data_IF_145038675582
#
_entry.id   IF_145038675582
#
_cell.length_a   1.000
_cell.length_b   1.000
_cell.length_c   1.000
_cell.angle_alpha   90.00
_cell.angle_beta   90.00
_cell.angle_gamma   90.00
#
_symmetry.space_group_name_H-M   'P 1'
#
loop_
_entity.id
_entity.type
_entity.pdbx_description
1 polymer ?
#
# COMPACT_ATOMS: atom_id res chain seq x y z
N UNK A 1 17.95 5.47 -11.22
CA UNK A 1 17.69 6.69 -9.97
C UNK A 1 18.12 6.29 -8.83
N UNK A 2 18.25 6.88 -7.77
CA UNK A 2 18.80 5.93 -6.13
C UNK A 2 17.02 6.38 -5.80
N UNK A 3 16.11 5.37 -5.22
CA UNK A 3 14.77 5.74 -5.00
C UNK A 3 14.63 5.19 -3.58
N UNK A 4 13.66 5.64 -2.33
CA UNK A 4 13.09 5.44 -1.62
C UNK A 4 11.91 4.60 -1.78
N UNK A 5 11.59 3.93 -1.36
CA UNK A 5 9.91 3.27 -1.61
C UNK A 5 9.06 3.00 -0.09
N UNK A 6 8.02 3.38 -0.41
CA UNK A 6 7.36 3.44 0.74
C UNK A 6 6.97 2.25 0.22
N UNK A 7 6.81 1.05 1.56
CA UNK A 7 6.88 0.30 1.70
C UNK A 7 5.87 -0.22 2.97
N UNK A 8 4.39 -1.00 2.84
CA UNK A 8 4.00 -1.46 3.93
C UNK A 8 4.07 -2.79 4.34
N UNK A 9 4.34 -3.94 3.33
CA UNK A 9 4.24 -5.01 3.47
C UNK A 9 2.90 -5.35 3.18
N UNK A 10 2.03 -4.79 1.90
CA UNK A 10 0.98 -5.00 1.52
C UNK A 10 1.30 -5.62 0.46
N UNK A 11 0.44 -6.19 -0.72
CA UNK A 11 0.70 -6.72 -2.14
C UNK A 11 1.77 -5.50 -2.71
N UNK A 12 0.57 -4.82 -2.77
CA UNK A 12 0.75 -3.56 -4.11
C UNK A 12 2.54 -3.10 -3.56
N UNK A 13 2.61 -2.87 -2.41
CA UNK A 13 3.89 -2.08 -1.89
C UNK A 13 5.22 -2.80 -1.91
N UNK A 14 4.67 -4.49 -1.83
CA UNK A 14 5.81 -5.29 -1.69
C UNK A 14 5.93 -5.47 -3.54
N UNK A 15 4.91 -5.37 -4.23
CA UNK A 15 5.17 -5.61 -5.65
C UNK A 15 6.16 -4.26 -6.30
N UNK A 16 5.42 -2.96 -5.57
CA UNK A 16 6.32 -1.54 -6.26
C UNK A 16 7.85 -2.12 -5.76
N UNK A 17 8.21 -2.65 -4.95
CA UNK A 17 9.32 -3.04 -4.12
C UNK A 17 10.31 -3.26 -5.09
N UNK A 18 9.52 -4.43 -5.14
CA UNK A 18 10.18 -5.53 -6.10
C UNK A 18 10.32 -5.11 -7.69
N UNK A 19 9.53 -4.44 -8.56
CA UNK A 19 9.76 -3.48 -9.53
C UNK A 19 10.25 -2.62 -9.34
N UNK A 20 10.79 -1.64 -9.02
CA UNK A 20 11.78 -0.76 -8.63
C UNK A 20 12.82 -1.53 -8.53
N UNK A 21 13.65 -2.49 -7.90
CA UNK A 21 14.77 -3.05 -7.37
C UNK A 21 14.73 -3.90 -9.39
N UNK A 22 13.98 -3.87 -9.97
CA UNK A 22 14.10 -4.06 -11.47
C UNK A 22 14.50 -2.96 -12.17
N UNK A 23 14.24 -2.13 -11.97
CA UNK A 23 13.95 -0.89 -12.97
C UNK A 23 14.99 0.23 -12.37
N UNK A 24 15.29 0.42 -10.89
CA UNK A 24 16.10 1.28 -10.34
C UNK A 24 17.19 0.99 -9.23
N UNK A 25 17.62 1.87 -8.65
CA UNK A 25 18.75 1.44 -7.64
C UNK A 25 17.90 1.61 -6.23
N UNK A 26 16.66 1.21 -5.56
CA UNK A 26 16.63 1.07 -4.43
C UNK A 26 17.57 1.62 -3.33
N UNK A 27 17.89 2.47 -2.32
CA UNK A 27 18.90 2.81 -1.84
C UNK A 27 18.34 2.37 0.13
N UNK A 28 16.84 2.35 0.12
CA UNK A 28 16.35 2.56 1.54
C UNK A 28 14.39 2.05 0.93
N UNK A 29 13.91 1.01 1.89
CA UNK A 29 12.67 1.39 1.94
C UNK A 29 11.77 2.02 3.15
N UNK A 30 11.10 2.40 3.40
CA UNK A 30 10.50 3.38 4.32
C UNK A 30 9.23 2.70 4.77
N UNK A 31 8.75 2.44 6.01
CA UNK A 31 7.39 1.76 6.34
C UNK A 31 6.82 2.84 7.55
N UNK A 32 5.65 2.64 8.04
CA UNK A 32 5.28 3.64 8.79
C UNK A 32 4.34 2.76 10.02
N UNK A 33 4.76 3.00 11.28
CA UNK A 33 3.54 2.21 12.32
C UNK A 33 2.75 3.37 12.57
N UNK A 34 1.79 3.98 12.24
CA UNK A 34 0.80 4.73 12.58
C UNK A 34 -0.41 4.11 13.44
N UNK A 35 -0.58 3.18 14.01
CA UNK A 35 -1.40 2.86 14.80
C UNK A 35 -2.49 1.65 13.97
N UNK A 36 -2.49 1.44 12.84
CA UNK A 36 -3.41 0.52 12.56
C UNK A 36 -3.52 -0.49 12.36
N UNK A 37 -4.85 -1.17 12.47
CA UNK A 37 -5.18 -2.85 13.41
C UNK A 37 -4.27 -3.64 12.93
N UNK A 38 -3.53 -3.64 11.50
CA UNK A 38 -2.78 -4.76 10.60
C UNK A 38 -1.43 -4.29 10.85
N UNK A 39 -0.98 -2.94 11.25
CA UNK A 39 0.30 -2.89 11.70
C UNK A 39 1.52 -4.01 11.82
N UNK A 40 0.54 -4.41 12.97
CA UNK A 40 1.39 -5.58 13.71
C UNK A 40 1.92 -6.75 12.85
N UNK A 41 0.57 -7.07 11.90
CA UNK A 41 0.80 -7.96 10.55
C UNK A 41 1.86 -7.44 9.49
N UNK A 42 1.83 -6.21 8.99
CA UNK A 42 2.16 -6.10 7.56
C UNK A 42 3.31 -5.91 7.86
N UNK A 43 3.85 -4.73 9.20
CA UNK A 43 5.61 -4.92 9.11
C UNK A 43 6.37 -5.72 9.21
N UNK A 44 6.29 -6.79 9.73
CA UNK A 44 7.10 -7.88 9.65
C UNK A 44 7.13 -8.03 8.08
N UNK A 45 6.40 -8.51 7.35
CA UNK A 45 6.64 -8.65 6.02
C UNK A 45 6.99 -7.63 5.53
N UNK A 46 6.97 -6.59 5.36
CA UNK A 46 8.06 -5.35 4.54
C UNK A 46 9.28 -5.33 5.58
N UNK A 47 9.55 -5.52 6.90
CA UNK A 47 11.28 -5.94 7.01
C UNK A 47 11.46 -7.33 6.30
N UNK A 48 11.07 -8.62 6.23
CA UNK A 48 11.21 -9.62 5.55
C UNK A 48 11.83 -9.68 3.92
N UNK A 49 10.83 -8.63 3.09
CA UNK A 49 11.31 -8.66 2.21
C UNK A 49 12.26 -7.68 1.99
N UNK A 50 12.58 -6.37 2.76
CA UNK A 50 13.56 -5.87 2.62
C UNK A 50 15.09 -6.72 2.79
N UNK A 51 14.77 -7.53 4.11
CA UNK A 51 15.78 -8.46 4.17
C UNK A 51 16.62 -9.46 3.27
N UNK A 52 15.32 -10.21 2.16
CA UNK A 52 15.74 -11.02 1.12
C UNK A 52 16.57 -9.99 0.31
N UNK A 53 15.57 -8.95 0.12
CA UNK A 53 16.50 -8.14 -1.44
C UNK A 53 17.77 -7.23 -0.60
N UNK A 54 18.19 -7.53 0.78
CA UNK A 54 19.12 -6.98 1.00
C UNK A 54 18.95 -5.31 1.16
N UNK A 55 18.03 -4.62 1.55
CA UNK A 55 17.28 -3.46 0.86
C UNK A 55 17.31 -2.83 2.53
N UNK A 56 18.05 -1.79 3.00
CA UNK A 56 18.21 -1.23 4.39
C UNK A 56 16.32 -0.83 4.51
N UNK A 57 15.49 -1.28 5.75
CA UNK A 57 14.10 -0.88 5.86
C UNK A 57 14.49 0.18 7.28
N UNK A 58 13.80 1.28 6.78
CA UNK A 58 13.30 2.25 8.12
C UNK A 58 11.55 1.92 8.53
N UNK A 59 11.64 1.74 10.11
CA UNK A 59 10.02 1.79 10.45
C UNK A 59 9.97 3.22 11.24
N UNK A 60 8.99 3.88 10.80
CA UNK A 60 9.13 5.28 11.36
C UNK A 60 7.28 5.27 11.90
N UNK A 61 7.56 5.34 13.23
CA UNK A 61 6.33 5.25 14.45
C UNK A 61 5.58 6.90 14.25
N UNK A 62 4.36 6.82 13.91
CA UNK A 62 3.38 8.03 13.64
C UNK A 62 1.86 7.58 14.33
N UNK A 63 2.39 6.89 15.63
CA UNK A 63 1.24 6.78 16.76
C UNK A 63 0.69 7.65 17.13
N UNK A 64 0.74 8.63 16.99
CA UNK A 64 -0.07 9.68 17.26
C UNK A 64 -1.07 9.94 16.07
N UNK A 65 -1.12 9.46 15.42
CA UNK A 65 -2.39 9.48 13.45
C UNK A 65 -3.93 8.12 14.70
N UNK A 66 -3.44 7.29 15.47
CA UNK A 66 -4.18 6.72 16.44
C UNK A 66 -5.05 7.88 17.12
N UNK A 67 -4.41 8.53 17.76
CA UNK A 67 -5.15 9.45 18.64
C UNK A 67 -6.22 10.55 17.87
N UNK A 68 -5.40 11.02 17.01
CA UNK A 68 -5.69 12.42 16.40
C UNK A 68 -6.41 12.17 15.60
N UNK A 69 -6.51 11.28 14.91
CA UNK A 69 -7.51 10.90 13.15
C UNK A 69 -8.75 9.90 13.78
N UNK A 70 -10.07 10.11 13.27
CA UNK A 70 -10.82 9.26 12.84
C UNK A 70 -10.84 8.47 11.94
N UNK A 71 -10.39 7.02 11.83
CA UNK A 71 -10.79 6.17 10.46
C UNK A 71 -11.24 4.25 11.35
N UNK A 72 -12.00 3.53 10.84
CA UNK A 72 -11.94 2.77 11.44
C UNK A 72 -10.79 1.17 11.29
N UNK A 73 -10.19 2.24 10.34
CA UNK A 73 -8.97 1.46 9.79
C UNK A 73 -7.84 1.38 11.64
N UNK A 74 -7.78 2.62 12.21
CA UNK A 74 -6.90 3.00 13.38
C UNK A 74 -7.50 2.06 14.77
N UNK A 75 -6.60 2.05 15.23
CA UNK A 75 -6.87 1.05 16.86
C UNK A 75 -7.97 1.28 17.33
N UNK A 76 -8.06 2.87 17.36
CA UNK A 76 -9.11 3.93 18.40
C UNK A 76 -10.28 4.10 17.44
N UNK A 77 -10.37 3.22 16.18
CA UNK A 77 -11.64 3.21 15.52
C UNK A 77 -12.69 2.31 15.05
N UNK A 78 -13.99 2.10 15.23
CA UNK A 78 -14.82 1.38 15.04
C UNK A 78 -14.18 0.12 14.40
N UNK A 79 -15.35 -1.53 13.56
CA UNK A 79 -15.24 -2.46 13.17
C UNK A 79 -14.92 -2.09 11.60
N UNK A 80 -13.79 -2.96 11.13
CA UNK A 80 -13.65 -2.85 9.48
C UNK A 80 -15.24 -3.37 8.98
N UNK A 81 -15.67 -3.19 7.94
CA UNK A 81 -16.10 -3.59 7.07
C UNK A 81 -16.38 -4.80 6.52
N UNK A 82 -16.95 -5.99 6.19
CA UNK A 82 -17.38 -7.13 5.20
C UNK A 82 -17.81 -6.35 4.26
N UNK A 83 -17.18 -6.86 2.83
CA UNK A 83 -18.01 -6.65 1.41
C UNK A 83 -17.28 -6.24 0.49
N UNK A 84 -17.06 -5.91 -0.71
CA UNK A 84 -16.85 -5.22 -1.84
C UNK A 84 -15.44 -3.91 -2.05
N UNK A 85 -14.19 -4.41 -2.01
CA UNK A 85 -13.37 -2.95 -1.77
C UNK A 85 -14.27 -1.64 -2.12
N UNK A 86 -15.17 -1.98 -3.33
CA UNK A 86 -15.08 -0.54 -3.94
C UNK A 86 -17.00 -0.09 -3.29
N UNK A 87 -17.25 -0.37 -1.98
CA UNK A 87 -18.36 0.18 -1.60
C UNK A 87 -18.13 1.12 -0.53
N UNK A 88 -19.36 2.07 -0.45
CA UNK A 88 -19.37 2.90 -0.04
C UNK A 88 -18.51 2.92 1.87
N UNK A 89 -18.91 2.02 2.10
CA UNK A 89 -18.93 1.09 3.76
C UNK A 89 -17.28 1.76 3.90
N UNK A 90 -16.22 1.17 2.66
CA UNK A 90 -14.47 1.07 2.83
C UNK A 90 -14.56 2.93 2.88
N UNK A 91 -15.28 3.72 2.79
CA UNK A 91 -14.87 5.02 3.15
C UNK A 91 -14.66 5.46 4.69
N UNK A 92 -14.88 4.71 5.50
CA UNK A 92 -14.84 4.38 7.31
C UNK A 92 -13.23 4.38 7.20
N UNK A 93 -13.00 3.55 6.39
CA UNK A 93 -11.08 3.12 6.51
C UNK A 93 -10.00 4.15 6.13
N UNK A 94 -10.38 4.77 5.29
CA UNK A 94 -9.97 6.40 4.93
C UNK A 94 -9.49 6.86 6.32
N UNK A 95 -7.70 6.72 6.09
CA UNK A 95 -7.31 7.91 7.41
C UNK A 95 -7.24 9.06 6.50
N UNK A 96 -7.68 9.77 7.31
CA UNK A 96 -7.21 11.62 6.62
C UNK A 96 -6.02 11.36 5.93
N UNK A 97 -5.74 12.32 5.35
CA UNK A 97 -4.42 12.84 3.97
C UNK A 97 -3.23 11.82 4.46
N UNK A 98 -3.28 10.19 4.78
CA UNK A 98 -2.28 9.37 4.92
C UNK A 98 -0.84 9.40 3.92
N UNK A 99 -1.31 9.05 2.82
CA UNK A 99 -0.30 9.38 1.54
C UNK A 99 0.30 10.33 1.50
N UNK A 100 -0.25 11.40 1.60
CA UNK A 100 0.44 12.99 2.01
C UNK A 100 1.39 13.42 3.19
N UNK A 101 1.10 12.69 4.20
CA UNK A 101 1.68 12.77 5.36
C UNK A 101 3.18 11.56 5.08
N UNK A 102 2.73 10.53 4.92
CA UNK A 102 3.89 9.40 4.26
C UNK A 102 4.76 9.83 3.15
N UNK A 103 4.02 10.39 1.84
CA UNK A 103 5.35 11.30 1.34
C UNK A 103 5.63 12.18 1.56
N UNK A 104 5.22 13.09 2.48
CA UNK A 104 6.42 14.45 3.16
C UNK A 104 7.50 14.06 3.97
N UNK A 105 7.14 12.66 4.69
CA UNK A 105 8.08 12.30 5.39
C UNK A 105 9.64 11.57 4.35
N UNK A 106 8.62 10.50 3.46
CA UNK A 106 9.58 9.60 2.94
C UNK A 106 10.12 11.14 1.46
N UNK A 107 9.54 12.10 1.27
CA UNK A 107 10.78 12.95 0.83
C UNK A 107 11.85 13.49 1.61
N UNK A 108 11.31 14.15 3.13
CA UNK A 108 12.68 14.68 3.49
C UNK A 108 13.76 13.32 4.13
N UNK A 109 13.04 12.19 4.08
CA UNK A 109 14.20 11.27 4.44
C UNK A 109 14.90 10.41 2.48
N UNK A 110 14.39 11.07 1.61
CA UNK A 110 15.07 10.55 0.67
C UNK A 110 15.99 11.66 0.49
N UNK A 111 15.70 12.58 0.69
CA UNK A 111 17.07 14.45 0.47
C UNK A 111 18.04 13.95 1.43
N UNK A 112 17.63 13.23 2.77
CA UNK A 112 18.57 13.03 3.93
C UNK A 112 19.45 12.03 3.56
N UNK A 113 18.97 10.98 2.34
CA UNK A 113 19.84 9.97 1.80
C UNK A 113 20.86 9.89 0.82
N UNK A 114 20.64 11.06 -0.26
CA UNK A 114 21.19 11.81 -1.51
C UNK A 114 20.14 10.96 -2.41
N UNK A 115 19.38 10.42 -2.06
CA UNK A 115 18.33 9.90 -3.07
C UNK A 115 17.66 10.96 -4.09
N UNK A 116 16.94 10.37 -5.52
CA UNK A 116 16.41 11.19 -6.41
C UNK A 116 14.69 10.91 -6.18
N UNK A 117 14.50 9.69 -5.70
CA UNK A 117 13.12 9.92 -5.63
C UNK A 117 12.30 9.48 -4.39
N UNK A 118 11.12 9.09 -4.59
CA UNK A 118 10.33 8.41 -3.88
C UNK A 118 9.31 7.96 -4.43
N UNK A 119 8.90 6.41 -4.33
CA UNK A 119 7.99 5.37 -4.70
C UNK A 119 7.18 4.69 -3.90
N UNK A 120 5.71 5.12 -4.59
CA UNK A 120 4.72 4.83 -3.99
C UNK A 120 3.76 4.39 -4.83
N UNK A 121 3.20 2.72 -4.03
CA UNK A 121 2.29 1.71 -5.55
C UNK A 121 0.52 2.17 -4.92
N UNK A 122 0.15 3.43 -5.22
CA UNK A 122 -1.03 4.11 -5.45
C UNK A 122 -1.87 3.26 -6.67
N UNK A 123 -2.74 2.99 -6.87
CA UNK A 123 -3.04 2.26 -8.05
C UNK A 123 -5.16 2.77 -8.36
N UNK A 124 -5.33 2.16 -9.95
CA UNK A 124 -6.52 2.78 -10.15
C UNK A 124 -7.60 2.00 -8.98
N UNK A 125 -7.57 0.70 -8.74
CA UNK A 125 -8.61 0.56 -7.65
C UNK A 125 -8.46 1.03 -6.58
N UNK A 126 -7.47 2.28 -6.00
CA UNK A 126 -7.85 2.87 -4.76
C UNK A 126 -8.73 4.31 -5.32
N UNK A 127 -8.81 4.49 -6.19
CA UNK A 127 -9.21 6.32 -6.94
C UNK A 127 -10.88 6.44 -6.21
N UNK A 128 -11.38 5.24 -5.73
CA UNK A 128 -13.00 5.14 -5.65
C UNK A 128 -13.09 5.74 -4.15
N UNK A 129 -11.97 5.06 -3.62
CA UNK A 129 -12.44 5.63 -1.87
C UNK A 129 -11.06 6.27 -1.36
N UNK A 130 -10.33 6.55 -1.96
CA UNK A 130 -8.85 7.29 -1.42
C UNK A 130 -8.47 8.19 -1.88
N UNK A 131 -9.28 9.38 -1.73
CA UNK A 131 -8.71 10.93 -2.32
C UNK A 131 -7.27 11.08 -2.66
N UNK A 132 -6.37 10.66 -1.63
CA UNK A 132 -4.58 10.89 -2.33
C UNK A 132 -3.98 9.59 -2.81
N UNK A 133 -4.89 9.11 -3.29
CA UNK A 133 -4.20 7.98 -4.21
C UNK A 133 -4.73 8.22 -5.82
N UNK A 134 -5.41 9.23 -5.54
CA UNK A 134 -5.62 9.89 -7.32
C UNK A 134 -4.75 10.88 -7.70
N UNK A 135 -4.54 10.86 -9.04
CA UNK A 135 -4.03 11.74 -9.86
C UNK A 135 -3.77 13.49 -9.74
N UNK A 136 -5.13 13.79 -9.79
CA UNK A 136 -5.45 15.01 -9.19
C UNK A 136 -4.80 15.28 -7.75
N UNK A 137 -4.64 14.61 -6.75
CA UNK A 137 -3.68 14.63 -5.57
C UNK A 137 -2.41 14.43 -5.97
N UNK A 138 -1.86 13.36 -6.34
CA UNK A 138 -0.22 12.86 -6.53
C UNK A 138 0.50 13.94 -7.77
N UNK A 139 -0.20 14.74 -8.69
CA UNK A 139 0.29 15.62 -9.53
C UNK A 139 0.93 17.05 -8.53
N UNK A 140 -0.08 17.66 -7.90
CA UNK A 140 0.31 18.53 -7.05
C UNK A 140 1.10 18.42 -6.16
N UNK A 141 0.66 17.15 -5.52
CA UNK A 141 2.26 16.21 -4.71
C UNK A 141 3.18 16.13 -5.02
N UNK A 142 3.91 15.98 -6.09
CA UNK A 142 4.97 15.51 -6.78
C UNK A 142 5.65 16.82 -6.88
N UNK A 143 4.95 17.92 -7.65
CA UNK A 143 5.34 19.32 -7.79
C UNK A 143 5.88 19.82 -6.51
N UNK A 144 5.04 19.72 -5.24
CA UNK A 144 5.77 20.26 -3.96
C UNK A 144 6.64 19.54 -3.70
N UNK A 145 6.83 18.35 -3.79
CA UNK A 145 7.91 17.52 -3.33
C UNK A 145 9.30 17.98 -3.75
N UNK A 146 9.14 18.37 -5.58
CA UNK A 146 10.26 19.03 -6.37
C UNK A 146 10.66 20.07 -5.84
N UNK A 147 9.64 21.04 -5.66
CA UNK A 147 9.53 22.66 -5.72
C UNK A 147 10.38 22.74 -4.04
N UNK A 148 9.96 22.03 -3.12
CA UNK A 148 10.05 21.91 -1.65
C UNK A 148 11.76 21.36 -1.46
N UNK A 149 12.70 20.83 -2.12
CA UNK A 149 14.03 20.03 -1.62
C UNK A 149 14.80 20.47 -3.04
N UNK A 150 15.98 20.79 -2.06
CA UNK A 150 17.14 20.94 -3.15
C UNK A 150 17.40 19.96 -4.10
N UNK A 151 17.15 18.68 -3.88
CA UNK A 151 17.27 17.49 -4.39
C UNK A 151 16.60 17.39 -5.65
N UNK A 152 15.21 18.45 -5.95
CA UNK A 152 14.23 17.99 -6.74
C UNK A 152 13.71 16.46 -6.30
N UNK A 153 13.33 16.14 -5.58
CA UNK A 153 12.99 14.90 -5.01
C UNK A 153 11.59 14.40 -6.29
N UNK A 154 11.59 13.50 -6.79
CA UNK A 154 11.01 13.16 -7.61
C UNK A 154 9.44 12.17 -7.29
N UNK A 155 8.07 12.35 -7.30
CA UNK A 155 7.60 11.03 -7.35
C UNK A 155 7.46 9.70 -8.40
N UNK A 156 7.68 9.03 -7.80
CA UNK A 156 7.20 7.75 -8.89
C UNK A 156 6.09 6.95 -8.52
N UNK A 157 5.36 6.49 -9.55
CA UNK A 157 3.91 6.09 -8.98
C UNK A 157 3.70 4.76 -9.80
N UNK A 158 4.51 3.82 -10.03
CA UNK A 158 4.25 2.79 -11.38
C UNK A 158 3.01 1.91 -11.71
N UNK A 159 2.06 1.94 -10.72
CA UNK A 159 0.80 1.79 -10.89
C UNK A 159 -0.15 2.69 -11.00
N UNK A 160 -0.07 3.75 -10.69
CA UNK A 160 -1.27 4.75 -10.45
C UNK A 160 -2.32 4.30 -11.61
N UNK A 161 -2.52 3.59 -12.35
CA UNK A 161 -3.24 3.63 -13.57
C UNK A 161 -3.23 2.33 -13.91
N UNK A 162 -3.02 1.31 -12.89
CA UNK A 162 -2.81 -0.26 -13.25
C UNK A 162 -4.19 -0.48 -12.10
N UNK A 163 -4.73 -1.71 -12.27
CA UNK A 163 -5.67 -1.90 -11.49
C UNK A 163 -4.63 -3.10 -10.47
N UNK A 164 -5.70 -3.68 -9.87
CA UNK A 164 -4.54 -4.99 -8.81
C UNK A 164 -4.57 -5.80 -9.41
N UNK A 165 -5.14 -6.60 -10.80
CA UNK A 165 -5.45 -7.69 -11.39
C UNK A 165 -3.74 -7.63 -12.27
N UNK A 166 -3.72 -6.52 -12.98
CA UNK A 166 -2.50 -5.95 -13.36
C UNK A 166 -1.42 -6.10 -12.63
N UNK A 167 -1.08 -5.73 -10.79
CA UNK A 167 -0.24 -5.86 -9.83
C UNK A 167 -0.16 -7.09 -10.37
N UNK A 168 -0.92 -7.99 -10.06
CA UNK A 168 -1.00 -9.41 -9.55
C UNK A 168 0.02 -10.06 -10.56
N UNK A 169 -0.11 -9.86 -11.80
CA UNK A 169 0.38 -9.95 -13.13
C UNK A 169 1.84 -10.15 -12.75
N UNK A 170 2.29 -8.46 -12.39
CA UNK A 170 3.30 -7.93 -12.66
C UNK A 170 4.64 -8.78 -11.64
N UNK A 171 3.52 -8.83 -10.30
CA UNK A 171 4.42 -9.03 -9.34
C UNK A 171 4.65 -10.98 -9.62
N UNK A 172 3.53 -11.55 -10.45
CA UNK A 172 4.14 -12.79 -10.78
C UNK A 172 5.20 -13.08 -11.59
N UNK A 173 5.40 -12.00 -12.99
CA UNK A 173 6.45 -11.78 -13.46
C UNK A 173 7.91 -11.78 -13.09
N UNK A 174 7.83 -10.81 -11.79
CA UNK A 174 8.92 -10.46 -10.77
C UNK A 174 9.59 -11.72 -9.59
N UNK A 175 8.25 -12.89 -9.85
CA UNK A 175 8.65 -14.09 -9.08
C UNK A 175 8.51 -13.35 -7.47
N UNK A 176 7.50 -12.43 -7.11
CA UNK A 176 7.30 -11.60 -6.05
C UNK A 176 6.85 -13.11 -5.44
N UNK A 177 7.26 -13.70 -3.87
CA UNK A 177 6.50 -14.42 -2.99
C UNK A 177 5.54 -13.80 -2.43
N UNK A 178 4.06 -13.91 -3.13
CA UNK A 178 3.08 -13.62 -2.46
C UNK A 178 2.39 -13.67 -0.87
N UNK A 179 3.03 -14.78 -0.66
CA UNK A 179 2.95 -15.86 0.63
C UNK A 179 3.32 -14.98 1.73
N UNK A 180 4.09 -13.82 1.78
CA UNK A 180 5.25 -13.02 2.68
C UNK A 180 4.65 -12.12 2.05
N UNK A 181 2.95 -11.55 1.57
CA UNK A 181 2.29 -10.40 2.05
C UNK A 181 1.36 -10.56 2.94
N UNK A 182 0.74 -9.25 3.53
CA UNK A 182 -0.37 -8.82 4.12
C UNK A 182 -1.36 -8.01 3.77
N UNK A 183 -2.62 -8.39 3.41
CA UNK A 183 -3.66 -7.43 3.05
C UNK A 183 -4.83 -6.93 3.92
N UNK A 184 -5.08 -8.55 4.93
CA UNK A 184 -6.59 -8.18 5.98
C UNK A 184 -6.20 -6.91 6.77
N UNK A 185 -7.20 -6.07 6.72
CA UNK A 185 -7.68 -5.05 7.61
C UNK A 185 -7.93 -5.08 8.93
N UNK A 186 -8.99 -6.50 9.31
CA UNK A 186 -8.83 -6.97 10.43
C UNK A 186 -7.49 -7.33 11.37
N UNK A 187 -6.32 -7.39 10.55
CA UNK A 187 -4.86 -7.90 11.73
C UNK A 187 -5.28 -9.08 12.58
N UNK A 188 -5.90 -9.66 12.30
CA UNK A 188 -5.76 -10.98 12.81
C UNK A 188 -4.85 -11.85 12.84
N UNK A 189 -4.98 -13.69 13.10
CA UNK A 189 -3.90 -14.63 12.88
C UNK A 189 -3.60 -15.24 11.42
N UNK A 190 -4.65 -14.68 10.80
CA UNK A 190 -5.06 -15.48 9.28
C UNK A 190 -5.63 -14.49 8.56
N UNK A 191 -5.64 -14.08 6.99
CA UNK A 191 -6.34 -13.47 6.67
C UNK A 191 -8.00 -13.83 6.74
N UNK A 192 -8.91 -12.57 6.93
CA UNK A 192 -9.91 -12.89 7.39
C UNK A 192 -11.31 -13.89 6.58
N UNK A 193 -10.86 -13.28 5.00
CA UNK A 193 -11.39 -13.77 3.77
C UNK A 193 -12.49 -12.82 3.46
N UNK A 194 -13.19 -12.08 4.48
CA UNK A 194 -14.43 -11.15 4.20
C UNK A 194 -14.21 -9.81 4.09
N UNK A 195 -13.30 -9.14 4.61
CA UNK A 195 -13.20 -7.73 4.84
C UNK A 195 -12.66 -7.56 2.95
N UNK A 196 -13.10 -5.64 2.69
CA UNK A 196 -12.99 -5.63 1.28
C UNK A 196 -11.73 -5.71 0.85
N UNK A 197 -10.45 -5.54 1.84
CA UNK A 197 -9.10 -5.72 0.92
C UNK A 197 -8.50 -7.41 1.09
N UNK A 198 -9.12 -8.53 1.72
CA UNK A 198 -9.50 -9.59 1.60
C UNK A 198 -9.99 -10.18 0.20
N UNK A 199 -11.59 -9.46 0.10
CA UNK A 199 -12.42 -9.82 -1.15
C UNK A 199 -11.34 -9.43 -2.47
N UNK A 200 -10.88 -7.99 -2.38
CA UNK A 200 -10.12 -7.59 -3.62
C UNK A 200 -8.73 -8.44 -3.66
N UNK A 201 -8.01 -9.11 -3.06
CA UNK A 201 -7.21 -10.08 -2.89
C UNK A 201 -7.76 -11.26 -3.68
N UNK A 202 -8.54 -11.40 -3.25
CA UNK A 202 -9.08 -12.97 -3.95
C UNK A 202 -9.31 -12.67 -5.29
N UNK A 203 -10.19 -11.64 -5.74
CA UNK A 203 -10.58 -11.40 -7.41
C UNK A 203 -9.17 -10.96 -8.00
N UNK A 204 -8.58 -10.01 -7.44
CA UNK A 204 -7.07 -9.99 -8.39
C UNK A 204 -6.66 -11.11 -8.73
N UNK A 205 -6.23 -12.11 -7.55
CA UNK A 205 -5.78 -13.27 -8.14
C UNK A 205 -6.29 -14.23 -9.29
N UNK A 206 -7.61 -14.38 -8.69
CA UNK A 206 -8.37 -15.28 -9.66
C UNK A 206 -8.77 -14.47 -11.09
N UNK A 207 -8.63 -13.41 -11.48
CA UNK A 207 -8.82 -12.57 -12.88
C UNK A 207 -7.13 -12.41 -13.00
N UNK A 208 -6.35 -12.44 -12.35
CA UNK A 208 -4.77 -12.62 -13.31
C UNK A 208 -4.51 -14.02 -13.65
N UNK A 209 -5.12 -14.89 -13.14
CA UNK A 209 -5.25 -16.32 -13.67
C UNK A 209 -4.07 -16.97 -12.26
N UNK A 210 -3.98 -15.96 -11.43
CA UNK A 210 -2.46 -16.48 -10.39
C UNK A 210 -2.39 -17.39 -9.49
N UNK A 211 -2.57 -18.48 -9.03
CA UNK A 211 -2.77 -18.98 -7.45
C UNK A 211 -2.17 -18.13 -6.39
N UNK A 212 -3.62 -18.08 -5.65
CA UNK A 212 -3.46 -17.03 -4.41
C UNK A 212 -2.68 -17.83 -3.27
N UNK A 213 -1.46 -17.88 -2.80
CA UNK A 213 -0.93 -18.72 -1.84
C UNK A 213 -1.59 -18.30 -0.39
N UNK A 214 -2.15 -17.15 0.02
CA UNK A 214 -2.61 -16.95 1.54
C UNK A 214 -3.66 -17.81 2.09
N UNK A 215 -3.06 -17.89 3.17
CA UNK A 215 -4.28 -18.66 4.29
C UNK A 215 -5.64 -18.09 4.37
N UNK A 216 -6.51 -18.13 4.48
CA UNK A 216 -8.10 -17.40 4.94
C UNK A 216 -8.58 -18.13 5.75
N UNK A 217 -9.34 -17.30 6.75
CA UNK A 217 -10.22 -17.69 7.92
C UNK A 217 -11.27 -18.41 7.15
N UNK A 218 -11.94 -17.93 5.99
CA UNK A 218 -12.88 -18.40 5.27
C UNK A 218 -13.08 -17.78 4.44
N UNK A 219 -13.45 -18.70 3.19
CA UNK A 219 -13.44 -18.40 1.59
C UNK A 219 -14.63 -17.74 1.31
N UNK A 220 -15.86 -17.31 1.45
CA UNK A 220 -17.09 -17.24 0.89
C UNK A 220 -17.00 -17.01 -0.80
N UNK A 221 -18.32 -17.51 -1.58
CA UNK A 221 -18.30 -16.56 -2.98
C UNK A 221 -18.06 -14.83 -2.77
N UNK A 222 -17.06 -14.95 -4.14
CA UNK A 222 -16.91 -13.23 -3.76
C UNK A 222 -17.97 -12.24 -4.32
N UNK A 223 -18.27 -11.63 -3.65
CA UNK A 223 -19.81 -10.88 -4.18
C UNK A 223 -19.30 -10.19 -5.02
N UNK A 224 -20.43 -9.33 -5.57
CA UNK A 224 -20.45 -9.03 -7.48
C UNK A 224 -20.17 -7.51 -6.90
N UNK A 225 -19.00 -7.27 -7.75
CA UNK A 225 -18.51 -5.58 -8.01
C UNK A 225 -19.40 -4.93 -8.24
N UNK A 226 -20.20 -3.88 -6.96
CA UNK A 226 -20.75 -2.81 -7.30
C UNK A 226 -20.88 -2.36 -8.08
N UNK A 227 -22.28 -1.69 -8.53
CA UNK A 227 -22.24 -0.32 -9.94
C UNK A 227 -21.58 0.74 -9.79
N UNK A 228 -20.81 0.98 -10.48
CA UNK A 228 -20.02 1.89 -10.51
C UNK A 228 -20.95 3.27 -10.78
N UNK A 229 -21.09 3.77 -8.95
CA UNK A 229 -21.56 5.48 -8.70
C UNK A 229 -20.60 6.17 -9.65
N UNK A 230 -21.98 6.36 -10.76
CA UNK A 230 -20.85 7.85 -11.79
C UNK A 230 -20.86 8.73 -11.17
#
# INVERSE_FOLDING_TARGET
MKVVVLLSGGLDSVTALHHMVATEKVVAALSFDYGAKHNSRELPYAADQCRSLRIPNRIVSLNFMADAFKSDLLKSGGKIPDGHYEEGSMKKTVVPFRNGIFLSMGTGFAESLGADAVAIAAHAGDHTIYPDCREDFLNPMAQAMQSGTYARIKLLRPFVSMDKTAIVRRGAELKVDYARTWSCYKGGLLHCGTCGTCIERREAFLLAGVPDPTPYVTTPPLPPKPASVA
#
